data_IF_276339792465
#
_entry.id   IF_276339792465
#
_cell.length_a   1.000
_cell.length_b   1.000
_cell.length_c   1.000
_cell.angle_alpha   90.00
_cell.angle_beta   90.00
_cell.angle_gamma   90.00
#
_symmetry.space_group_name_H-M   'P 1'
#
loop_
_entity.id
_entity.type
_entity.pdbx_description
1 polymer ?
#
# COMPACT_ATOMS: atom_id res chain seq x y z
N UNK A 1 -17.04 -3.51 -6.74
CA UNK A 1 -16.11 -4.29 -7.81
C UNK A 1 -14.78 -5.07 -7.62
N UNK A 2 -13.95 -4.35 -6.76
CA UNK A 2 -12.67 -5.30 -6.68
C UNK A 2 -12.56 -6.34 -5.88
N UNK A 3 -14.36 -6.57 -4.79
CA UNK A 3 -14.44 -7.92 -4.22
C UNK A 3 -14.79 -9.41 -5.18
N UNK A 4 -14.96 -9.00 -6.28
CA UNK A 4 -15.86 -9.93 -7.26
C UNK A 4 -15.49 -10.23 -8.30
N UNK A 5 -14.62 -9.15 -8.90
CA UNK A 5 -13.67 -9.07 -10.00
C UNK A 5 -12.30 -9.20 -9.48
N UNK A 6 -11.82 -10.56 -10.10
CA UNK A 6 -10.35 -10.55 -10.03
C UNK A 6 -9.42 -10.14 -11.19
N UNK A 7 -8.64 -8.97 -10.41
CA UNK A 7 -7.75 -7.67 -11.69
C UNK A 7 -6.26 -9.39 -12.03
N UNK A 8 -6.34 -10.11 -11.72
CA UNK A 8 -5.02 -10.99 -12.33
C UNK A 8 -5.96 -11.27 -14.11
N UNK A 9 -7.40 -11.91 -14.00
CA UNK A 9 -8.19 -12.45 -14.87
C UNK A 9 -9.08 -10.97 -16.00
N UNK A 10 -9.11 -10.50 -15.36
CA UNK A 10 -10.35 -9.47 -16.47
C UNK A 10 -9.62 -8.34 -16.95
N UNK A 11 -9.30 -7.99 -18.17
CA UNK A 11 -8.61 -7.13 -18.81
C UNK A 11 -8.87 -5.56 -18.18
N UNK A 12 -10.18 -5.41 -17.85
CA UNK A 12 -11.26 -4.32 -17.59
C UNK A 12 -10.48 -3.41 -16.48
N UNK A 13 -9.22 -4.24 -15.79
CA UNK A 13 -8.46 -3.19 -14.84
C UNK A 13 -6.96 -2.84 -15.83
N UNK A 14 -7.21 -1.09 -15.68
CA UNK A 14 -6.09 -0.61 -16.56
C UNK A 14 -4.39 -1.19 -16.21
N UNK A 15 -3.72 -1.35 -16.98
CA UNK A 15 -2.34 -1.67 -16.83
C UNK A 15 -1.72 0.08 -16.43
N UNK A 16 -0.73 -0.17 -15.18
CA UNK A 16 0.06 0.85 -14.71
C UNK A 16 1.07 1.45 -16.07
N UNK A 17 0.11 3.11 -16.19
CA UNK A 17 0.84 3.72 -17.16
C UNK A 17 2.19 3.73 -16.72
N UNK A 18 3.11 4.09 -16.09
CA UNK A 18 4.84 4.19 -15.42
C UNK A 18 5.48 2.96 -15.90
N UNK A 19 4.07 1.83 -15.91
CA UNK A 19 4.91 0.43 -16.32
C UNK A 19 5.38 0.19 -17.70
N UNK A 20 4.06 0.64 -18.56
CA UNK A 20 3.77 0.77 -20.16
C UNK A 20 4.83 1.40 -20.41
N UNK A 21 4.96 2.93 -20.26
CA UNK A 21 6.00 4.05 -20.88
C UNK A 21 7.27 3.16 -20.05
N UNK A 22 7.78 3.29 -19.18
CA UNK A 22 8.94 3.07 -18.60
C UNK A 22 9.62 1.63 -18.76
N UNK A 23 8.65 1.01 -18.82
CA UNK A 23 8.80 -0.41 -18.64
C UNK A 23 9.71 -0.97 -16.78
N UNK A 24 9.44 0.29 -16.09
CA UNK A 24 9.73 -0.29 -14.93
C UNK A 24 8.77 -0.27 -13.71
N UNK A 25 8.72 -1.54 -12.82
CA UNK A 25 7.20 -1.15 -11.93
C UNK A 25 7.93 -0.23 -11.01
N UNK A 26 6.32 0.42 -10.63
CA UNK A 26 6.50 2.08 -9.62
C UNK A 26 5.85 0.90 -8.23
N UNK A 27 6.56 1.74 -7.39
CA UNK A 27 6.60 1.21 -5.77
C UNK A 27 4.36 0.59 -6.01
N UNK A 28 3.79 1.22 -6.65
CA UNK A 28 2.69 1.05 -6.34
C UNK A 28 1.70 -0.02 -7.74
N UNK A 29 2.73 -0.86 -8.21
CA UNK A 29 2.44 -1.95 -9.10
C UNK A 29 2.20 -3.07 -8.10
N UNK A 30 0.57 -3.71 -8.26
CA UNK A 30 0.19 -4.61 -7.74
C UNK A 30 -0.80 -4.67 -6.60
N UNK A 31 -0.96 -3.11 -6.31
CA UNK A 31 -1.37 -2.66 -5.25
C UNK A 31 -3.37 -2.94 -5.26
N UNK A 32 -3.50 -2.93 -6.69
CA UNK A 32 -5.30 -3.52 -6.45
C UNK A 32 -5.05 -4.61 -6.30
N UNK A 33 -4.20 -6.06 -6.94
CA UNK A 33 -3.96 -7.47 -6.50
C UNK A 33 -3.94 -8.07 -5.43
N UNK A 34 -3.16 -7.01 -4.94
CA UNK A 34 -2.93 -7.16 -3.15
C UNK A 34 -4.04 -6.86 -2.60
N UNK A 35 -4.30 -5.42 -2.74
CA UNK A 35 -6.32 -5.55 -1.87
C UNK A 35 -7.06 -6.04 -2.63
N UNK A 36 -7.19 -7.09 -3.41
CA UNK A 36 -8.41 -8.06 -3.72
C UNK A 36 -7.80 -9.02 -2.92
N UNK A 37 -6.73 -9.38 -2.70
CA UNK A 37 -6.35 -10.52 -1.68
C UNK A 37 -5.96 -10.59 -0.83
N UNK A 38 -6.12 -9.24 0.56
CA UNK A 38 -6.83 -8.61 1.69
C UNK A 38 -8.03 -9.12 2.14
N UNK A 39 -8.48 -8.67 0.64
CA UNK A 39 -10.31 -8.69 0.32
C UNK A 39 -10.65 -9.94 1.13
N UNK A 40 -10.00 -10.85 0.71
CA UNK A 40 -10.36 -12.75 0.45
C UNK A 40 -9.56 -12.97 1.61
N UNK A 41 -9.13 -12.39 2.83
CA UNK A 41 -7.99 -12.62 3.78
C UNK A 41 -6.85 -13.82 3.60
N UNK A 42 -6.35 -13.38 2.65
CA UNK A 42 -5.07 -14.14 1.63
C UNK A 42 -3.88 -13.23 2.07
N UNK A 43 -3.55 -13.07 2.52
CA UNK A 43 -2.24 -11.87 3.65
C UNK A 43 -1.22 -12.62 2.58
N UNK A 44 -0.81 -13.41 2.42
CA UNK A 44 0.58 -14.56 2.18
C UNK A 44 0.42 -14.00 0.71
N UNK A 45 -0.66 -14.40 -0.24
CA UNK A 45 -0.80 -14.08 -1.46
C UNK A 45 -0.75 -12.20 -1.90
N UNK A 46 -1.67 -11.76 -0.75
CA UNK A 46 -1.32 -10.42 -1.22
C UNK A 46 0.03 -9.54 -1.00
N UNK A 47 1.08 -10.03 0.18
CA UNK A 47 2.27 -9.92 0.54
C UNK A 47 3.24 -10.10 -1.28
N UNK A 48 3.08 -11.13 -1.83
CA UNK A 48 3.74 -11.41 -2.55
C UNK A 48 3.33 -10.90 -4.23
N UNK A 49 2.45 -10.28 -3.92
CA UNK A 49 1.95 -9.21 -5.20
C UNK A 49 2.46 -7.84 -5.09
N UNK A 50 2.33 -7.43 -3.87
CA UNK A 50 2.88 -6.20 -2.91
C UNK A 50 3.10 -5.76 -1.53
N UNK A 51 4.18 -6.33 -1.30
CA UNK A 51 4.67 -5.87 0.74
C UNK A 51 3.92 -4.86 0.82
N UNK A 52 4.47 -3.71 0.33
CA UNK A 52 4.09 -2.30 0.62
C UNK A 52 2.66 -1.90 1.10
N UNK A 53 1.59 -2.72 0.22
CA UNK A 53 0.08 -2.35 0.41
C UNK A 53 -0.01 -2.85 1.95
N UNK A 54 0.40 -4.42 1.59
CA UNK A 54 0.27 -5.36 3.57
C UNK A 54 0.52 -4.47 4.54
N UNK A 55 1.91 -4.02 4.65
CA UNK A 55 2.46 -3.00 5.40
C UNK A 55 1.94 -1.92 6.08
N UNK A 56 1.28 -0.75 4.73
CA UNK A 56 1.32 0.30 4.90
C UNK A 56 -0.52 0.41 5.15
N UNK A 57 -1.31 -0.81 4.46
CA UNK A 57 -2.42 -0.51 5.14
C UNK A 57 -2.94 -0.17 6.23
N UNK A 58 -2.70 -1.13 7.57
CA UNK A 58 -3.19 -0.68 8.85
C UNK A 58 -2.42 0.32 9.41
N UNK A 59 -1.16 0.79 8.60
CA UNK A 59 -0.83 2.34 9.75
C UNK A 59 -1.68 3.40 8.62
N UNK A 60 -2.37 3.32 7.27
CA UNK A 60 -3.49 4.01 6.52
C UNK A 60 -4.69 4.11 7.44
N UNK A 61 -5.18 2.57 7.73
CA UNK A 61 -6.63 2.87 9.06
C UNK A 61 -6.79 3.58 9.61
N UNK A 62 -4.75 3.54 10.55
CA UNK A 62 -5.24 4.39 11.81
C UNK A 62 -4.77 5.25 11.85
N UNK A 63 -4.07 5.79 10.90
CA UNK A 63 -4.14 7.95 10.55
C UNK A 63 -6.17 7.63 10.05
N UNK A 64 -6.35 7.35 9.41
CA UNK A 64 -8.18 7.44 9.43
C UNK A 64 -9.06 7.89 10.84
N UNK A 65 -8.44 6.65 11.41
CA UNK A 65 -9.37 6.13 12.44
C UNK A 65 -9.26 7.61 13.59
N UNK A 66 -7.63 7.81 13.79
CA UNK A 66 -7.62 8.77 14.72
C UNK A 66 -7.98 10.21 14.31
N UNK A 67 -8.24 10.71 12.83
CA UNK A 67 -8.49 11.80 12.50
C UNK A 67 -9.54 12.37 12.31
N UNK A 68 -10.44 10.98 11.68
CA UNK A 68 -11.86 10.82 11.36
C UNK A 68 -12.97 10.14 12.67
N UNK A 69 -12.28 9.30 13.27
CA UNK A 69 -13.27 8.49 14.08
C UNK A 69 -13.09 9.36 15.75
N UNK A 70 -11.78 10.76 15.66
CA UNK A 70 -11.77 11.32 17.53
C UNK A 70 -11.35 10.06 18.10
N UNK A 71 -10.06 9.84 17.08
CA UNK A 71 -9.17 8.65 17.79
C UNK A 71 -7.72 9.87 18.46
N UNK A 72 -7.94 11.31 18.01
CA UNK A 72 -7.11 12.02 18.52
C UNK A 72 -7.33 12.60 19.92
N UNK A 73 -8.55 12.44 20.29
CA UNK A 73 -9.29 12.69 21.54
C UNK A 73 -8.64 12.16 23.02
N UNK A 74 -8.58 10.41 21.99
CA UNK A 74 -8.39 9.07 23.01
C UNK A 74 -7.29 9.13 23.00
N UNK A 75 -6.08 9.15 21.90
CA UNK A 75 -4.46 9.01 22.06
C UNK A 75 -3.92 9.78 21.02
N UNK A 76 -3.36 10.78 22.40
CA UNK A 76 -3.16 12.22 21.35
C UNK A 76 -1.66 11.81 20.98
N UNK A 77 -0.75 11.09 21.63
CA UNK A 77 0.31 10.95 21.62
C UNK A 77 1.17 10.29 20.08
N UNK A 78 0.02 8.71 20.28
CA UNK A 78 0.11 8.18 19.17
C UNK A 78 0.15 8.84 17.42
N UNK A 79 -0.84 9.79 17.60
CA UNK A 79 -0.49 11.03 16.22
C UNK A 79 0.70 11.95 16.26
N UNK A 80 1.27 12.32 17.21
CA UNK A 80 1.87 12.78 17.04
C UNK A 80 3.77 11.98 16.89
N UNK A 81 3.51 11.05 17.11
CA UNK A 81 4.51 9.76 16.78
C UNK A 81 4.08 9.28 15.14
N UNK A 82 3.13 8.93 15.20
CA UNK A 82 2.90 8.61 13.05
C UNK A 82 2.69 9.44 12.25
N UNK A 83 2.56 11.25 12.73
CA UNK A 83 2.86 12.04 11.91
C UNK A 83 4.05 12.85 12.08
N UNK A 84 4.82 12.13 12.92
CA UNK A 84 6.42 12.98 12.94
C UNK A 84 7.15 13.05 11.70
N UNK A 85 8.02 14.05 11.36
CA UNK A 85 8.97 14.07 10.18
C UNK A 85 9.69 12.96 10.07
N UNK A 86 9.89 12.37 11.08
CA UNK A 86 10.75 11.13 11.45
C UNK A 86 10.40 9.72 10.76
N UNK A 87 8.91 9.55 10.75
CA UNK A 87 8.13 8.43 10.57
C UNK A 87 7.94 8.79 8.80
N UNK A 88 7.70 9.83 8.34
CA UNK A 88 7.54 10.17 7.28
C UNK A 88 9.19 9.72 6.33
N UNK A 89 10.14 10.47 6.89
CA UNK A 89 11.35 9.98 5.95
C UNK A 89 11.87 8.68 5.97
N UNK A 90 10.77 7.60 7.22
CA UNK A 90 10.90 5.98 7.12
C UNK A 90 10.15 5.51 5.82
N UNK A 91 9.44 5.84 5.75
CA UNK A 91 8.42 5.40 5.08
C UNK A 91 9.09 5.92 3.70
N UNK A 92 9.23 6.99 3.24
CA UNK A 92 9.82 8.01 1.88
C UNK A 92 11.24 6.60 1.77
N UNK A 93 11.73 6.38 2.78
CA UNK A 93 13.03 5.74 2.53
C UNK A 93 12.95 4.20 2.28
N UNK A 94 12.10 3.84 2.89
CA UNK A 94 11.54 1.84 2.42
C UNK A 94 11.00 2.18 1.10
N UNK A 95 10.40 3.10 0.98
CA UNK A 95 9.77 2.90 -0.23
C UNK A 95 10.29 3.16 -1.26
N UNK A 96 11.66 4.00 -1.53
CA UNK A 96 12.60 3.73 -2.27
C UNK A 96 13.18 2.55 -2.61
N UNK A 97 13.72 2.48 -1.52
CA UNK A 97 14.27 0.43 -0.99
C UNK A 97 13.61 -0.47 -1.70
N UNK A 98 12.38 -0.71 -1.83
CA UNK A 98 11.65 -1.35 -2.22
C UNK A 98 11.32 -1.00 -3.85
N UNK A 99 11.22 0.17 -4.26
CA UNK A 99 11.33 0.25 -5.80
C UNK A 99 12.43 -0.11 -6.23
N UNK A 100 13.74 -0.05 -5.60
CA UNK A 100 15.41 -0.18 -6.50
C UNK A 100 15.36 -1.73 -6.02
N UNK A 101 14.97 -2.61 -5.33
CA UNK A 101 14.70 -3.96 -4.81
C UNK A 101 13.86 -4.62 -6.46
N UNK A 102 12.77 -4.08 -6.36
CA UNK A 102 11.77 -4.72 -7.22
C UNK A 102 12.24 -4.28 -8.79
N UNK A 103 13.40 -3.35 -9.29
CA UNK A 103 13.52 -3.08 -10.70
C UNK A 103 15.25 -3.37 -10.74
N UNK A 104 15.89 -3.35 -9.99
CA UNK A 104 17.38 -4.00 -10.62
C UNK A 104 17.26 -5.55 -10.29
N UNK A 105 16.48 -6.46 -9.65
CA UNK A 105 16.69 -7.71 -9.53
C UNK A 105 15.55 -7.84 -10.20
#
# INVERSE_FOLDING_TARGET
>A
MLYHLNPNVYPIFPKCPFLVITGFECPGCGSQRALHQLLHLNVASAFIQNPLVVIYLPYIILGIYLEYFGGNKIFPHVRNTLYGKWTATLILISIILFWLGRNIF
#
